data_IF_937579382124
#
_entry.id   IF_937579382124
#
_cell.length_a   1.000
_cell.length_b   1.000
_cell.length_c   1.000
_cell.angle_alpha   90.00
_cell.angle_beta   90.00
_cell.angle_gamma   90.00
#
_symmetry.space_group_name_H-M   'P 1'
#
loop_
_entity.id
_entity.type
_entity.pdbx_description
1 polymer ?
#
# COMPACT_ATOMS: atom_id res chain seq x y z
N UNK A 1 19.82 42.55 -20.50
CA UNK A 1 20.72 42.69 -19.33
C UNK A 1 20.45 41.54 -18.44
N UNK A 2 21.05 40.73 -18.21
CA UNK A 2 22.19 40.69 -17.21
C UNK A 2 21.63 40.66 -15.78
N UNK A 3 21.87 39.21 -15.20
CA UNK A 3 22.85 38.78 -14.46
C UNK A 3 23.09 37.23 -14.54
N UNK A 4 24.02 36.71 -14.82
CA UNK A 4 24.79 35.58 -14.34
C UNK A 4 25.20 35.54 -13.32
N UNK A 5 25.11 34.85 -12.02
CA UNK A 5 26.04 34.59 -10.64
C UNK A 5 26.11 33.12 -11.06
N UNK A 6 27.54 32.42 -10.82
CA UNK A 6 28.07 31.42 -10.72
C UNK A 6 28.44 30.76 -9.73
N UNK A 7 28.86 29.51 -9.71
CA UNK A 7 29.34 28.65 -8.65
C UNK A 7 28.97 28.22 -7.35
N UNK A 8 29.20 27.09 -7.10
CA UNK A 8 30.08 26.17 -7.11
C UNK A 8 30.14 24.36 -6.77
N UNK A 9 30.68 23.59 -7.01
CA UNK A 9 31.14 22.31 -7.30
C UNK A 9 31.99 21.86 -6.11
N UNK A 10 31.33 20.93 -5.46
CA UNK A 10 31.88 20.28 -4.38
C UNK A 10 31.87 18.84 -5.10
N UNK A 11 33.12 18.11 -4.96
CA UNK A 11 33.26 16.91 -5.43
C UNK A 11 33.90 16.48 -3.65
N UNK A 12 33.24 15.57 -3.21
CA UNK A 12 34.03 14.87 -2.10
C UNK A 12 33.90 13.15 -1.74
N UNK A 13 34.78 12.40 -2.62
CA UNK A 13 35.06 11.01 -1.89
C UNK A 13 35.80 10.70 -0.94
N UNK A 14 35.39 10.14 -0.72
CA UNK A 14 35.99 9.26 0.26
C UNK A 14 36.14 7.58 0.02
N UNK A 15 37.34 6.99 0.33
CA UNK A 15 37.84 5.50 0.25
C UNK A 15 38.33 4.77 1.10
N UNK A 16 38.50 3.56 1.16
CA UNK A 16 38.97 2.78 2.03
C UNK A 16 38.58 2.40 3.97
N UNK A 17 39.08 1.62 4.76
CA UNK A 17 38.81 0.10 4.31
C UNK A 17 38.21 -0.05 6.07
N UNK A 18 38.21 -1.80 6.57
CA UNK A 18 39.01 -2.94 6.13
C UNK A 18 38.29 -3.79 5.64
N UNK A 19 38.92 -4.71 5.41
CA UNK A 19 38.76 -6.44 5.21
C UNK A 19 38.59 -6.91 6.71
N UNK A 20 38.13 -7.71 7.36
CA UNK A 20 38.13 -9.05 7.89
C UNK A 20 37.89 -10.26 7.32
N UNK A 21 38.41 -11.33 7.30
CA UNK A 21 38.36 -12.54 6.74
C UNK A 21 38.02 -13.42 8.09
N UNK A 22 36.71 -13.79 7.74
CA UNK A 22 36.63 -14.91 8.84
C UNK A 22 36.07 -16.37 8.25
N UNK A 23 37.22 -17.54 7.89
CA UNK A 23 37.03 -18.92 7.57
C UNK A 23 35.97 -19.31 8.28
N UNK A 24 35.06 -19.93 8.32
CA UNK A 24 34.64 -20.97 9.25
C UNK A 24 33.29 -21.97 8.48
N UNK A 25 33.92 -23.18 7.75
CA UNK A 25 33.67 -24.60 7.79
C UNK A 25 31.68 -24.75 7.91
N UNK A 26 32.01 -25.59 6.81
CA UNK A 26 31.05 -27.22 6.84
C UNK A 26 29.75 -26.95 7.74
N UNK A 27 28.65 -26.94 7.22
CA UNK A 27 27.82 -28.12 7.12
C UNK A 27 26.75 -28.19 6.00
N UNK A 28 26.92 -28.77 5.16
CA UNK A 28 26.03 -29.20 4.15
C UNK A 28 24.93 -30.37 4.38
N UNK A 29 23.51 -29.59 5.13
CA UNK A 29 22.76 -30.78 5.27
C UNK A 29 21.46 -30.71 3.96
N UNK A 30 22.22 -32.44 3.55
CA UNK A 30 21.26 -33.01 2.80
C UNK A 30 19.87 -33.05 2.80
N UNK A 31 19.19 -31.92 3.00
CA UNK A 31 17.54 -32.13 3.16
C UNK A 31 17.07 -32.74 1.72
N UNK A 32 16.65 -34.29 1.59
CA UNK A 32 16.04 -35.41 0.98
C UNK A 32 14.55 -34.39 0.82
N UNK A 33 14.54 -33.83 -0.68
CA UNK A 33 13.28 -33.04 -1.19
C UNK A 33 12.20 -34.60 -1.17
N UNK A 34 11.30 -34.26 -0.38
CA UNK A 34 9.76 -35.81 -0.74
C UNK A 34 9.49 -34.66 -2.56
N UNK A 35 8.93 -35.81 -3.25
CA UNK A 35 8.58 -35.38 -4.39
C UNK A 35 7.04 -35.65 -4.00
N UNK A 36 6.49 -34.10 -3.53
CA UNK A 36 4.78 -33.88 -3.37
C UNK A 36 4.00 -33.83 -4.65
N UNK A 37 3.51 -35.20 -4.82
CA UNK A 37 2.63 -35.54 -5.99
C UNK A 37 1.63 -34.37 -6.59
N UNK A 38 1.52 -33.22 -6.70
CA UNK A 38 0.34 -32.13 -7.08
C UNK A 38 -0.68 -32.76 -7.94
N UNK A 39 -1.54 -33.95 -7.27
CA UNK A 39 -2.88 -33.97 -7.72
C UNK A 39 -3.22 -32.83 -8.64
N UNK A 40 -3.81 -32.88 -10.07
CA UNK A 40 -4.55 -32.07 -10.78
C UNK A 40 -5.44 -32.10 -10.41
N UNK A 41 -6.19 -30.94 -9.39
CA UNK A 41 -7.54 -30.75 -8.51
C UNK A 41 -8.18 -30.24 -10.01
N UNK A 42 -8.98 -30.76 -10.19
CA UNK A 42 -9.67 -30.27 -11.71
C UNK A 42 -9.87 -29.21 -11.82
N UNK A 43 -9.30 -28.15 -13.14
CA UNK A 43 -9.91 -27.16 -13.51
C UNK A 43 -11.98 -27.53 -14.03
N UNK A 44 -12.58 -27.10 -13.06
CA UNK A 44 -13.75 -26.64 -13.22
C UNK A 44 -14.14 -25.11 -14.27
N UNK A 45 -13.85 -25.60 -14.99
CA UNK A 45 -14.32 -24.33 -16.17
C UNK A 45 -15.79 -23.98 -15.23
N UNK A 46 -15.81 -23.18 -14.62
CA UNK A 46 -17.21 -22.03 -14.21
C UNK A 46 -17.37 -21.13 -15.28
N UNK A 47 -18.67 -21.26 -16.39
CA UNK A 47 -18.93 -20.67 -17.20
C UNK A 47 -19.38 -19.70 -16.22
N UNK A 48 -18.66 -18.26 -16.54
CA UNK A 48 -18.93 -17.33 -15.42
C UNK A 48 -20.75 -16.81 -16.47
N UNK A 49 -21.17 -16.72 -15.50
CA UNK A 49 -22.71 -15.92 -15.43
C UNK A 49 -22.24 -14.69 -15.40
N UNK A 50 -22.63 -13.50 -16.16
CA UNK A 50 -22.45 -12.20 -15.95
C UNK A 50 -22.35 -11.55 -13.97
N UNK A 51 -21.74 -11.42 -13.71
CA UNK A 51 -21.21 -11.03 -12.20
C UNK A 51 -21.63 -9.57 -12.35
N UNK A 52 -22.91 -10.04 -11.46
CA UNK A 52 -23.65 -8.50 -10.91
C UNK A 52 -22.07 -7.76 -9.71
N UNK A 53 -21.46 -6.74 -9.92
CA UNK A 53 -20.61 -6.01 -9.24
C UNK A 53 -21.23 -5.94 -8.07
N UNK A 54 -20.61 -6.30 -6.64
CA UNK A 54 -20.84 -5.67 -5.49
C UNK A 54 -20.50 -4.47 -5.07
N UNK A 55 -21.69 -4.00 -4.03
CA UNK A 55 -21.49 -2.70 -3.87
C UNK A 55 -19.90 -2.13 -3.36
N UNK A 56 -19.23 -3.23 -2.74
CA UNK A 56 -18.17 -2.95 -2.54
C UNK A 56 -17.12 -3.24 -3.61
N UNK A 57 -17.36 -3.74 -4.39
CA UNK A 57 -16.53 -4.26 -5.99
C UNK A 57 -16.45 -2.69 -7.10
N UNK A 58 -18.08 -2.44 -6.49
CA UNK A 58 -18.05 -1.18 -7.32
C UNK A 58 -17.42 0.41 -6.77
N UNK A 59 -17.40 0.21 -5.14
CA UNK A 59 -16.77 1.34 -4.28
C UNK A 59 -15.41 1.18 -4.79
N UNK A 60 -14.53 -0.16 -4.89
CA UNK A 60 -13.10 -0.62 -4.85
C UNK A 60 -12.67 0.16 -6.60
N UNK A 61 -13.22 -0.14 -7.50
CA UNK A 61 -12.66 0.91 -9.02
C UNK A 61 -13.06 1.93 -8.64
N UNK A 62 -13.71 2.94 -8.25
CA UNK A 62 -14.08 4.43 -7.72
C UNK A 62 -12.66 4.71 -6.81
N UNK A 63 -12.30 4.08 -5.62
CA UNK A 63 -11.67 4.46 -4.85
C UNK A 63 -10.41 4.54 -5.46
N UNK A 64 -10.19 3.26 -6.01
CA UNK A 64 -8.86 2.87 -6.75
C UNK A 64 -8.54 4.70 -8.00
N UNK A 65 -10.01 5.05 -8.49
CA UNK A 65 -9.29 5.94 -9.71
C UNK A 65 -9.00 7.37 -8.78
N UNK A 66 -10.00 7.53 -7.59
CA UNK A 66 -9.93 9.07 -6.90
C UNK A 66 -8.30 8.82 -6.30
N UNK A 67 -7.95 7.89 -5.41
CA UNK A 67 -6.28 7.76 -5.08
C UNK A 67 -5.17 7.61 -6.22
N UNK A 68 -6.14 7.26 -7.51
CA UNK A 68 -4.70 7.51 -8.39
C UNK A 68 -4.24 9.19 -9.04
N UNK A 69 -5.91 9.58 -8.93
CA UNK A 69 -6.05 10.73 -9.28
C UNK A 69 -5.26 12.02 -8.57
N UNK A 70 -5.20 11.45 -6.92
CA UNK A 70 -4.75 12.47 -6.08
C UNK A 70 -3.00 12.02 -6.24
N UNK A 71 -2.98 10.79 -6.13
CA UNK A 71 -1.22 10.59 -6.30
C UNK A 71 -0.75 10.83 -7.23
N UNK A 72 -1.37 11.07 -8.33
CA UNK A 72 -0.46 11.93 -9.89
C UNK A 72 -0.27 13.24 -9.19
N UNK A 73 -0.85 14.19 -8.40
CA UNK A 73 -0.75 15.68 -8.07
C UNK A 73 -0.32 15.45 -6.29
N UNK A 74 0.01 14.26 -5.74
CA UNK A 74 0.67 14.32 -3.99
C UNK A 74 1.25 12.93 -4.67
N UNK A 75 2.29 12.77 -4.51
CA UNK A 75 3.09 11.47 -4.11
C UNK A 75 2.87 11.05 -2.74
N UNK A 76 2.87 11.67 -1.56
CA UNK A 76 2.63 11.72 -0.66
C UNK A 76 1.68 12.59 0.29
N UNK A 77 0.14 12.30 -0.13
CA UNK A 77 -0.81 12.96 0.48
C UNK A 77 -0.75 12.99 1.78
N UNK A 78 -1.54 13.57 2.74
CA UNK A 78 -2.36 13.99 4.02
C UNK A 78 -3.17 13.62 4.46
N UNK A 79 -3.49 12.94 5.19
CA UNK A 79 -5.01 12.62 5.85
C UNK A 79 -5.50 13.44 5.57
N UNK A 80 -6.31 14.63 5.54
CA UNK A 80 -6.86 15.69 5.03
C UNK A 80 -7.67 15.37 3.31
N UNK A 81 -6.61 15.24 2.16
CA UNK A 81 -6.34 14.72 1.17
C UNK A 81 -6.70 13.61 0.84
N UNK A 82 -6.33 12.45 1.89
CA UNK A 82 -7.21 10.94 1.28
C UNK A 82 -8.71 11.31 1.76
N UNK A 83 -8.84 11.79 3.08
CA UNK A 83 -10.49 11.96 3.06
C UNK A 83 -10.99 12.53 2.06
N UNK A 84 -10.78 13.58 1.25
CA UNK A 84 -11.62 14.00 0.41
C UNK A 84 -11.58 13.05 -0.31
N UNK A 85 -10.19 12.04 -1.08
CA UNK A 85 -10.47 11.78 -2.09
C UNK A 85 -11.42 10.41 -1.85
N UNK A 86 -11.45 9.78 -0.70
CA UNK A 86 -12.77 8.48 -0.10
C UNK A 86 -13.68 9.23 -0.25
N UNK A 87 -14.13 10.25 0.17
CA UNK A 87 -15.78 10.93 0.04
C UNK A 87 -15.70 11.75 -1.47
N UNK A 88 -15.03 11.84 -2.67
CA UNK A 88 -15.25 11.93 -3.91
C UNK A 88 -15.49 10.96 -4.24
N UNK A 89 -14.91 9.38 -4.12
CA UNK A 89 -14.94 8.21 -4.57
C UNK A 89 -16.46 8.15 -4.07
N UNK A 90 -17.49 8.19 -3.09
CA UNK A 90 -18.67 8.12 -2.67
C UNK A 90 -18.49 7.22 -1.11
N UNK A 91 -17.63 7.42 -0.62
CA UNK A 91 -17.08 7.00 0.72
C UNK A 91 -18.10 7.71 1.84
N UNK A 92 -18.96 7.44 2.78
CA UNK A 92 -19.47 8.12 3.80
C UNK A 92 -18.72 8.54 4.79
N UNK A 93 -18.13 9.74 4.42
CA UNK A 93 -17.25 10.20 5.40
C UNK A 93 -17.16 9.78 7.24
N UNK A 94 -18.55 10.02 7.37
CA UNK A 94 -17.94 9.14 9.21
C UNK A 94 -17.89 7.59 9.26
N UNK A 95 -18.21 7.42 8.29
CA UNK A 95 -17.52 5.57 8.41
C UNK A 95 -15.57 5.48 7.28
N UNK A 96 -15.33 6.43 7.16
CA UNK A 96 -13.99 6.81 6.84
C UNK A 96 -12.95 6.24 7.79
N UNK A 97 -11.91 5.48 7.99
CA UNK A 97 -10.92 5.12 8.88
C UNK A 97 -9.83 5.65 7.60
N UNK A 98 -8.56 6.45 8.43
CA UNK A 98 -6.94 6.88 7.95
C UNK A 98 -6.32 6.77 8.64
N UNK A 99 -5.18 5.88 8.42
CA UNK A 99 -3.85 5.83 9.25
C UNK A 99 -3.30 6.59 9.78
N UNK A 100 -2.40 7.10 10.60
CA UNK A 100 -1.71 8.48 11.13
C UNK A 100 -0.89 8.51 9.79
N UNK A 101 -0.48 9.87 9.94
CA UNK A 101 0.30 10.50 8.20
C UNK A 101 1.27 11.08 9.13
N UNK A 102 1.72 11.29 10.09
CA UNK A 102 2.93 11.70 10.81
C UNK A 102 3.60 10.71 12.13
N UNK A 103 4.69 10.14 12.57
CA UNK A 103 5.26 9.65 13.12
C UNK A 103 5.74 10.40 14.57
N UNK A 104 5.58 9.71 15.23
CA UNK A 104 5.98 10.45 17.05
C UNK A 104 7.50 11.30 16.87
N UNK A 105 7.93 11.09 15.74
CA UNK A 105 9.46 11.95 15.51
C UNK A 105 9.38 13.05 14.80
N UNK A 106 7.41 12.99 14.03
CA UNK A 106 7.50 14.62 13.28
C UNK A 106 7.51 14.41 11.86
N UNK A 107 7.88 13.11 11.58
CA UNK A 107 8.31 12.59 10.09
C UNK A 107 6.79 12.04 9.52
N UNK A 108 6.55 12.37 8.16
CA UNK A 108 5.76 11.58 7.40
C UNK A 108 5.87 10.15 7.02
N UNK A 109 4.99 9.61 7.46
CA UNK A 109 4.97 8.44 6.50
C UNK A 109 5.28 7.84 5.34
N UNK A 110 5.62 7.07 4.90
CA UNK A 110 5.81 6.49 3.85
C UNK A 110 4.69 6.01 2.89
N UNK A 111 3.66 5.27 3.47
CA UNK A 111 2.29 5.11 3.08
C UNK A 111 0.90 5.74 3.98
N UNK A 112 0.22 6.26 3.30
CA UNK A 112 -1.38 6.58 4.35
C UNK A 112 -2.39 5.22 4.07
N UNK A 113 -3.07 4.66 4.32
CA UNK A 113 -4.00 3.73 4.39
C UNK A 113 -5.26 4.52 4.57
N UNK A 114 -6.03 3.93 3.89
CA UNK A 114 -7.56 4.93 4.20
C UNK A 114 -8.97 3.29 4.04
N UNK A 115 -9.75 3.23 4.79
CA UNK A 115 -10.75 2.32 4.38
C UNK A 115 -12.25 3.07 4.73
N UNK A 116 -12.95 2.07 3.92
CA UNK A 116 -14.05 2.27 4.64
C UNK A 116 -15.25 1.08 4.27
N UNK A 117 -16.15 0.80 5.91
CA UNK A 117 -17.09 0.35 5.57
C UNK A 117 -18.43 0.39 4.26
N UNK A 118 -18.49 -0.73 3.48
CA UNK A 118 -19.84 -1.15 2.83
C UNK A 118 -20.18 -1.99 3.08
N UNK A 119 -21.64 -2.34 3.64
CA UNK A 119 -22.37 -3.50 3.31
C UNK A 119 -21.38 -3.93 4.67
N UNK A 120 -20.93 -5.31 4.33
CA UNK A 120 -19.83 -6.64 5.79
C UNK A 120 -18.72 -6.43 5.07
N UNK A 121 -18.49 -5.03 4.22
CA UNK A 121 -16.97 -5.15 3.36
C UNK A 121 -16.20 -4.34 3.53
N UNK A 122 -14.57 -3.67 3.77
CA UNK A 122 -13.93 -3.24 4.35
C UNK A 122 -13.19 -2.85 2.65
N UNK A 123 -13.49 -1.69 2.02
CA UNK A 123 -12.75 -1.49 0.70
C UNK A 123 -11.62 -0.54 1.31
N UNK A 124 -10.45 -1.18 1.31
CA UNK A 124 -8.65 -0.49 1.91
C UNK A 124 -8.18 0.31 0.56
N UNK A 125 -7.93 1.16 0.60
CA UNK A 125 -6.93 1.88 -0.44
C UNK A 125 -5.46 2.61 0.46
N UNK A 126 -4.07 2.45 -0.53
CA UNK A 126 -3.32 2.96 0.34
C UNK A 126 -2.72 3.81 -1.15
N UNK A 127 -1.82 4.78 -0.18
CA UNK A 127 -0.73 5.70 -1.23
C UNK A 127 0.38 5.73 -0.59
N UNK A 128 1.47 5.07 -1.85
CA UNK A 128 2.77 5.50 -1.22
C UNK A 128 3.29 5.43 -2.14
N UNK A 129 4.08 6.69 -1.84
CA UNK A 129 4.91 7.39 -3.29
C UNK A 129 4.25 7.62 -4.59
N UNK A 130 3.06 7.93 -4.57
CA UNK A 130 2.93 7.80 -5.73
C UNK A 130 2.07 6.75 -6.22
N UNK A 131 2.52 5.55 -5.66
CA UNK A 131 1.81 4.39 -6.25
C UNK A 131 0.19 3.83 -5.00
N UNK A 132 -1.06 3.48 -5.81
CA UNK A 132 -1.57 3.05 -5.17
C UNK A 132 -2.44 1.75 -5.31
N UNK A 133 -2.87 1.30 -3.96
CA UNK A 133 -3.75 0.18 -4.25
C UNK A 133 -4.47 -0.08 -3.49
N UNK A 134 -5.47 -0.91 -4.01
CA UNK A 134 -7.27 -0.76 -3.24
C UNK A 134 -7.35 -2.57 -3.36
N UNK A 135 -7.99 -3.01 -2.07
CA UNK A 135 -8.37 -4.05 -2.07
C UNK A 135 -9.40 -4.44 -1.15
N UNK A 136 -10.56 -5.13 -1.27
CA UNK A 136 -11.90 -5.60 0.03
C UNK A 136 -11.24 -6.96 0.52
N UNK A 137 -11.35 -6.24 1.95
CA UNK A 137 -11.22 -7.27 3.23
C UNK A 137 -12.38 -7.54 4.15
N UNK A 138 -12.77 -8.31 4.43
CA UNK A 138 -13.50 -8.89 5.13
C UNK A 138 -13.79 -7.67 6.75
N UNK A 139 -14.98 -7.30 7.54
CA UNK A 139 -14.91 -6.65 8.54
C UNK A 139 -14.59 -7.40 9.83
N UNK A 140 -14.18 -6.69 10.46
CA UNK A 140 -13.27 -7.29 11.65
C UNK A 140 -14.62 -7.21 12.96
N UNK A 141 -14.11 -8.19 13.61
CA UNK A 141 -15.16 -8.71 14.77
C UNK A 141 -15.61 -7.22 15.56
N UNK A 142 -14.72 -6.30 15.72
CA UNK A 142 -15.19 -4.81 16.44
C UNK A 142 -15.74 -3.99 15.39
N UNK A 143 -16.30 -4.82 14.37
CA UNK A 143 -17.44 -3.71 12.88
C UNK A 143 -16.34 -2.78 12.59
N UNK A 144 -15.45 -2.21 12.74
CA UNK A 144 -14.07 -1.23 11.97
C UNK A 144 -13.47 -1.97 10.40
N UNK A 145 -12.85 -1.63 10.47
CA UNK A 145 -11.63 -1.96 8.83
C UNK A 145 -10.37 -1.94 9.21
N UNK A 146 -9.90 -1.21 10.39
CA UNK A 146 -8.87 -1.24 10.90
C UNK A 146 -8.58 -1.43 12.15
N UNK A 147 -7.48 -1.93 12.85
CA UNK A 147 -7.08 -1.93 14.77
C UNK A 147 -6.10 -0.88 14.81
N UNK A 148 -6.63 -0.50 16.02
CA UNK A 148 -5.95 0.25 16.24
C UNK A 148 -6.52 1.73 16.23
N UNK A 149 -5.89 2.87 16.77
CA UNK A 149 -6.42 4.59 16.58
C UNK A 149 -6.47 5.02 15.04
N UNK A 150 -7.85 5.36 14.57
CA UNK A 150 -7.63 5.79 13.39
C UNK A 150 -8.59 6.77 13.48
N UNK A 151 -7.91 8.12 13.71
CA UNK A 151 -8.75 9.63 14.20
C UNK A 151 -8.11 10.33 13.05
#
# INVERSE_FOLDING_TARGET
>A
MAALLAAATVLGGCSLLPSASEDATSAADSATTPASAAAQEGAVSATQAPEVKTPAQDLQEKVKASLTTLAASAKSPNREQMMQAMVKAGAVQEKVEISVDITPTGLAVDAIETATLVDKECVVGQVRAGSVAVTILPVLASGRCFVGDAH
#
